data_IF_613891287837
#
_entry.id   IF_613891287837
#
_cell.length_a   1.000
_cell.length_b   1.000
_cell.length_c   1.000
_cell.angle_alpha   90.00
_cell.angle_beta   90.00
_cell.angle_gamma   90.00
#
_symmetry.space_group_name_H-M   'P 1'
#
loop_
_entity.id
_entity.type
_entity.pdbx_description
1 polymer ?
#
# COMPACT_ATOMS: atom_id res chain seq x y z
N UNK A 1 2.46 -12.02 -14.42
CA UNK A 1 1.83 -10.79 -14.80
C UNK A 1 0.44 -11.24 -15.38
N UNK A 2 -0.95 -10.83 -14.55
CA UNK A 2 -2.05 -11.06 -14.76
C UNK A 2 -2.71 -9.50 -15.59
N UNK A 3 -3.19 -9.75 -16.80
CA UNK A 3 -3.03 -7.71 -16.71
C UNK A 3 -5.02 -8.08 -16.12
N UNK A 4 -5.50 -7.06 -15.31
CA UNK A 4 -6.99 -7.11 -15.09
C UNK A 4 -7.35 -5.99 -16.02
N UNK A 5 -8.55 -6.30 -16.91
CA UNK A 5 -9.53 -5.02 -17.75
C UNK A 5 -10.32 -4.27 -16.55
N UNK A 6 -10.60 -3.34 -16.94
CA UNK A 6 -11.55 -2.20 -16.75
C UNK A 6 -12.72 -2.55 -16.50
N UNK A 7 -13.50 -3.72 -16.79
CA UNK A 7 -14.85 -3.90 -17.20
C UNK A 7 -14.82 -5.25 -15.56
N UNK A 8 -15.62 -4.76 -14.68
CA UNK A 8 -15.93 -5.35 -12.97
C UNK A 8 -16.50 -6.62 -13.22
N UNK A 9 -17.08 -7.31 -14.55
CA UNK A 9 -17.06 -8.65 -14.16
C UNK A 9 -16.27 -9.40 -14.89
N UNK A 10 -15.55 -9.16 -15.76
CA UNK A 10 -14.38 -10.00 -16.76
C UNK A 10 -13.39 -9.94 -15.78
N UNK A 11 -13.16 -8.84 -15.27
CA UNK A 11 -12.26 -8.69 -13.63
C UNK A 11 -12.46 -9.80 -12.63
N UNK A 12 -13.43 -9.95 -12.26
CA UNK A 12 -14.15 -10.79 -11.45
C UNK A 12 -13.79 -12.03 -12.24
N UNK A 13 -14.36 -12.53 -13.07
CA UNK A 13 -13.93 -13.55 -13.80
C UNK A 13 -12.57 -14.47 -13.78
N UNK A 14 -11.42 -13.30 -14.29
CA UNK A 14 -10.29 -13.27 -14.19
C UNK A 14 -9.45 -13.95 -12.65
N UNK A 15 -10.14 -12.97 -11.74
CA UNK A 15 -9.69 -13.00 -10.19
C UNK A 15 -9.92 -14.64 -9.68
N UNK A 16 -11.52 -14.90 -9.60
CA UNK A 16 -11.76 -16.44 -9.44
C UNK A 16 -11.11 -17.27 -9.83
N UNK A 17 -10.58 -17.33 -11.04
CA UNK A 17 -9.54 -18.20 -11.64
C UNK A 17 -8.40 -18.67 -10.57
N UNK A 18 -7.82 -17.97 -9.63
CA UNK A 18 -7.10 -17.74 -8.73
C UNK A 18 -7.49 -18.26 -7.35
N UNK A 19 -8.76 -17.73 -7.36
CA UNK A 19 -9.58 -18.50 -5.49
C UNK A 19 -9.64 -19.05 -4.81
N UNK A 20 -8.66 -20.46 -5.66
CA UNK A 20 -8.97 -21.96 -4.50
C UNK A 20 -7.49 -21.51 -4.28
N UNK A 21 -6.40 -20.74 -4.75
CA UNK A 21 -5.05 -20.91 -4.29
C UNK A 21 -5.44 -19.48 -3.30
N UNK A 22 -5.56 -18.54 -3.69
CA UNK A 22 -6.06 -17.16 -2.57
C UNK A 22 -6.76 -17.53 -1.46
N UNK A 23 -7.56 -18.43 -1.19
CA UNK A 23 -8.54 -19.11 0.19
C UNK A 23 -7.63 -20.26 0.56
N UNK A 24 -6.82 -20.77 -0.05
CA UNK A 24 -6.23 -22.22 0.49
C UNK A 24 -5.33 -21.64 2.06
N UNK A 25 -5.67 -22.49 3.30
CA UNK A 25 -5.51 -22.12 4.20
C UNK A 25 -4.05 -22.45 4.65
N UNK A 26 -3.47 -23.18 3.67
CA UNK A 26 -2.31 -24.49 4.02
C UNK A 26 -1.15 -23.36 3.09
N UNK A 27 -1.31 -22.71 2.07
CA UNK A 27 -0.75 -21.31 1.45
C UNK A 27 -0.57 -19.92 2.06
N UNK A 28 1.22 -19.83 2.36
CA UNK A 28 1.68 -18.47 2.96
C UNK A 28 1.65 -17.51 1.90
N UNK A 29 0.84 -16.32 2.11
CA UNK A 29 0.86 -15.61 1.30
C UNK A 29 1.55 -14.37 1.45
N UNK A 30 2.52 -14.32 1.09
CA UNK A 30 3.80 -13.42 0.72
C UNK A 30 3.47 -12.01 -0.08
N UNK A 31 3.91 -10.56 0.36
CA UNK A 31 3.46 -9.49 -0.18
C UNK A 31 4.50 -8.39 0.81
N UNK A 32 4.48 -7.18 -0.08
CA UNK A 32 4.71 -5.88 0.75
C UNK A 32 3.50 -5.22 0.42
N UNK A 33 3.46 -4.79 1.41
CA UNK A 33 1.89 -4.06 2.31
C UNK A 33 0.69 -4.94 2.02
N UNK A 34 0.73 -5.98 2.43
CA UNK A 34 0.19 -7.35 2.06
C UNK A 34 -1.49 -6.94 2.42
N UNK A 35 -1.98 -5.93 3.44
CA UNK A 35 -3.03 -5.59 3.62
C UNK A 35 -4.02 -4.48 2.44
N UNK A 36 -2.65 -3.71 2.02
CA UNK A 36 -3.95 -3.31 0.64
C UNK A 36 -4.28 -4.36 -0.16
N UNK A 37 -3.57 -5.56 -0.63
CA UNK A 37 -3.99 -6.76 -1.48
C UNK A 37 -5.08 -7.32 -1.08
N UNK A 38 -4.80 -7.75 0.37
CA UNK A 38 -6.33 -8.41 1.00
C UNK A 38 -7.35 -7.59 0.41
N UNK A 39 -7.53 -6.17 1.05
CA UNK A 39 -8.74 -5.07 0.86
C UNK A 39 -9.08 -5.48 -0.51
N UNK A 40 -7.72 -4.89 -1.74
CA UNK A 40 -8.08 -4.98 -2.98
C UNK A 40 -9.22 -6.25 -3.56
N UNK A 41 -8.53 -7.49 -2.90
CA UNK A 41 -9.20 -8.68 -3.34
C UNK A 41 -10.44 -9.52 -2.24
N UNK A 42 -10.65 -8.81 -1.36
CA UNK A 42 -12.20 -8.58 -0.81
C UNK A 42 -12.91 -8.47 -1.38
N UNK A 43 -12.61 -7.12 -2.52
CA UNK A 43 -13.65 -6.24 -3.06
C UNK A 43 -13.88 -6.65 -4.42
N UNK A 44 -13.42 -7.96 -4.85
CA UNK A 44 -13.42 -9.01 -5.75
C UNK A 44 -14.37 -10.15 -5.20
N UNK A 45 -14.72 -10.21 -4.20
CA UNK A 45 -14.70 -11.45 -3.30
C UNK A 45 -14.20 -12.75 -3.25
N UNK A 46 -13.08 -12.24 -3.25
CA UNK A 46 -11.67 -13.38 -2.28
C UNK A 46 -11.23 -13.02 -0.91
N UNK A 47 -11.75 -13.90 -0.15
CA UNK A 47 -11.27 -14.27 1.22
C UNK A 47 -10.05 -14.67 1.20
N UNK A 48 -9.25 -13.95 1.22
CA UNK A 48 -7.94 -14.53 1.52
C UNK A 48 -7.61 -15.60 2.87
N UNK A 49 -7.39 -16.39 2.83
CA UNK A 49 -6.68 -17.26 4.12
C UNK A 49 -5.39 -17.48 4.15
N UNK A 50 -5.08 -18.42 5.51
CA UNK A 50 -3.81 -18.51 5.34
C UNK A 50 -3.13 -17.63 6.23
N UNK A 51 -1.37 -18.20 6.76
CA UNK A 51 -1.00 -17.15 7.23
C UNK A 51 -0.03 -16.11 6.19
N UNK A 52 -0.18 -15.15 6.51
CA UNK A 52 0.61 -13.75 5.69
C UNK A 52 2.30 -14.11 6.36
N UNK A 53 2.96 -13.36 5.28
CA UNK A 53 4.33 -12.80 5.39
C UNK A 53 4.58 -11.18 4.70
N UNK A 54 4.14 -10.02 5.81
CA UNK A 54 4.66 -8.84 5.05
C UNK A 54 6.03 -8.56 4.97
N UNK A 55 6.89 -8.22 3.78
CA UNK A 55 8.00 -7.75 4.10
C UNK A 55 8.07 -6.28 4.69
N UNK A 56 7.24 -5.12 4.31
CA UNK A 56 7.28 -4.27 5.05
C UNK A 56 7.33 -4.19 6.66
N UNK A 57 6.26 -5.09 7.16
CA UNK A 57 5.67 -5.25 8.70
C UNK A 57 7.12 -5.54 8.91
N UNK A 58 7.79 -6.95 8.21
CA UNK A 58 9.08 -6.83 8.76
C UNK A 58 10.35 -7.07 8.73
N UNK A 59 10.69 -5.75 7.97
CA UNK A 59 11.50 -4.30 8.28
C UNK A 59 11.21 -3.27 8.97
N UNK A 60 9.99 -3.11 9.03
CA UNK A 60 9.56 -1.91 10.43
C UNK A 60 10.02 -2.73 11.87
N UNK A 61 9.52 -3.89 11.63
CA UNK A 61 10.08 -4.21 13.59
C UNK A 61 11.75 -4.66 13.40
N UNK A 62 12.74 -4.94 12.43
CA UNK A 62 13.84 -4.74 12.72
C UNK A 62 14.70 -3.51 12.78
N UNK A 63 13.99 -2.45 11.77
CA UNK A 63 14.55 -1.36 11.43
C UNK A 63 13.51 -0.38 11.27
N UNK A 64 12.97 0.25 12.61
CA UNK A 64 11.67 1.02 12.33
C UNK A 64 12.11 2.55 12.33
N UNK A 65 13.13 3.32 12.11
CA UNK A 65 13.32 4.40 11.80
C UNK A 65 13.78 4.50 10.32
N UNK A 66 13.86 3.27 9.43
CA UNK A 66 14.03 3.77 8.48
C UNK A 66 13.50 3.92 6.96
N UNK A 67 13.36 3.84 6.07
CA UNK A 67 12.59 3.78 4.84
C UNK A 67 11.66 2.24 4.65
N UNK A 68 10.64 1.86 4.16
CA UNK A 68 10.33 0.50 4.38
C UNK A 68 9.07 0.43 3.12
N UNK A 69 9.85 1.19 1.97
CA UNK A 69 9.55 0.61 0.56
C UNK A 69 10.18 0.06 0.12
N UNK A 70 9.83 -0.86 -0.99
CA UNK A 70 10.59 -2.21 -1.81
C UNK A 70 11.85 -1.75 -2.54
N UNK A 71 11.66 -0.66 -3.46
CA UNK A 71 12.97 0.15 -3.83
C UNK A 71 13.91 0.35 -2.67
N UNK A 72 13.75 0.77 -1.62
CA UNK A 72 14.95 0.69 -0.64
C UNK A 72 15.18 -0.47 -0.01
N UNK A 73 14.58 -1.15 0.15
CA UNK A 73 14.76 -2.73 0.98
C UNK A 73 15.37 -3.45 -0.26
N UNK A 74 14.63 -3.68 -1.46
CA UNK A 74 15.80 -4.36 -2.29
C UNK A 74 17.47 -3.73 -2.38
N UNK A 75 17.39 -2.76 -2.24
CA UNK A 75 19.22 -1.87 -2.48
C UNK A 75 19.31 -2.50 -1.37
N UNK A 76 18.95 -2.08 -0.12
CA UNK A 76 19.83 -2.64 1.33
C UNK A 76 19.83 -3.68 1.67
N UNK A 77 19.07 -5.10 0.83
CA UNK A 77 19.03 -5.82 1.49
C UNK A 77 19.50 -7.14 0.07
N UNK A 78 19.33 -6.44 -0.77
CA UNK A 78 19.77 -7.67 -2.03
C UNK A 78 20.98 -7.17 -2.63
N UNK A 79 21.11 -5.02 -2.37
CA UNK A 79 22.32 -4.66 -3.49
C UNK A 79 21.16 -4.62 -5.03
N UNK A 80 19.90 -4.26 -5.15
CA UNK A 80 19.62 -4.47 -6.62
C UNK A 80 18.33 -2.90 -6.16
N UNK A 81 19.12 -2.41 -7.79
CA UNK A 81 18.33 -1.50 -7.87
C UNK A 81 16.80 -1.60 -8.82
N UNK A 82 15.12 -2.09 -8.14
CA UNK A 82 14.06 -2.34 -9.11
C UNK A 82 14.24 -0.83 -10.04
N UNK A 83 13.38 -1.01 -10.82
CA UNK A 83 12.68 -0.48 -12.07
C UNK A 83 11.75 0.31 -11.31
N UNK A 84 11.82 1.72 -11.57
CA UNK A 84 11.15 2.70 -10.30
C UNK A 84 9.73 2.84 -11.33
N UNK A 85 8.70 2.96 -10.26
CA UNK A 85 7.44 3.04 -11.35
C UNK A 85 7.05 4.60 -11.85
N UNK A 86 7.77 5.43 -11.20
CA UNK A 86 7.87 6.41 -12.16
C UNK A 86 8.71 6.36 -13.75
N UNK A 87 9.10 5.48 -14.23
CA UNK A 87 9.67 4.78 -15.16
C UNK A 87 8.89 4.67 -16.29
N UNK A 88 7.91 4.14 -15.94
CA UNK A 88 6.43 3.55 -16.27
C UNK A 88 5.28 4.55 -16.87
N UNK A 89 4.98 5.34 -15.69
CA UNK A 89 4.35 5.99 -15.65
C UNK A 89 4.10 7.33 -15.48
N UNK A 90 5.56 7.72 -15.51
CA UNK A 90 6.17 9.71 -15.77
C UNK A 90 6.21 9.91 -13.69
N UNK A 91 6.65 10.84 -13.45
CA UNK A 91 6.89 11.41 -11.94
C UNK A 91 5.09 11.71 -11.74
N UNK A 92 5.34 12.16 -10.53
CA UNK A 92 3.81 12.52 -9.76
C UNK A 92 3.84 13.76 -10.22
N UNK A 93 2.23 13.81 -10.36
CA UNK A 93 1.82 14.86 -11.16
C UNK A 93 0.28 15.26 -12.30
N UNK A 94 0.11 16.23 -12.52
CA UNK A 94 -1.21 16.32 -13.12
C UNK A 94 -1.10 15.22 -14.34
N UNK A 95 0.12 15.09 -15.54
CA UNK A 95 0.54 14.25 -16.38
C UNK A 95 0.92 13.32 -15.99
N UNK A 96 0.80 12.38 -15.19
CA UNK A 96 1.06 11.09 -14.55
C UNK A 96 0.19 10.13 -15.25
N UNK A 97 0.66 9.45 -15.96
CA UNK A 97 -0.08 7.94 -16.69
C UNK A 97 -0.61 6.88 -15.61
N UNK A 98 -2.20 6.51 -15.62
CA UNK A 98 -2.34 5.75 -14.99
C UNK A 98 -1.72 3.93 -15.87
N UNK A 99 -0.87 2.91 -14.88
CA UNK A 99 -0.81 1.87 -15.08
C UNK A 99 -1.24 1.16 -16.25
N UNK A 100 -2.49 1.34 -16.71
CA UNK A 100 -3.36 0.92 -17.67
C UNK A 100 -3.40 1.20 -19.00
N UNK A 101 -2.38 2.76 -19.50
CA UNK A 101 -2.13 3.39 -20.56
C UNK A 101 -0.63 2.48 -20.66
N UNK A 102 0.21 2.05 -19.72
CA UNK A 102 1.31 1.23 -20.31
C UNK A 102 1.24 0.11 -20.68
N UNK A 103 1.97 -0.10 -21.60
CA UNK A 103 2.25 -1.54 -22.67
C UNK A 103 2.36 -2.54 -21.51
N UNK A 104 1.63 -3.48 -22.14
CA UNK A 104 1.55 -4.85 -21.14
C UNK A 104 2.82 -5.63 -20.77
N UNK A 105 3.69 -5.78 -22.10
CA UNK A 105 5.02 -6.07 -22.14
C UNK A 105 6.17 -5.42 -20.99
N UNK A 106 5.66 -4.14 -21.22
CA UNK A 106 6.89 -3.28 -20.04
C UNK A 106 6.35 -3.32 -18.01
N UNK A 107 4.54 -3.66 -18.42
CA UNK A 107 4.22 -3.11 -17.00
C UNK A 107 4.73 -5.09 -16.78
N UNK A 108 4.34 -5.75 -17.23
CA UNK A 108 5.41 -7.58 -16.99
C UNK A 108 6.87 -7.69 -16.47
N UNK A 109 6.94 -7.04 -16.92
CA UNK A 109 8.78 -7.04 -16.34
C UNK A 109 8.73 -6.19 -15.17
N UNK A 110 8.29 -5.12 -14.99
CA UNK A 110 8.12 -4.38 -13.47
C UNK A 110 7.49 -5.29 -12.34
N UNK A 111 5.84 -6.01 -12.71
CA UNK A 111 5.33 -6.86 -12.15
C UNK A 111 5.59 -8.30 -11.31
N UNK A 112 6.73 -8.78 -12.32
CA UNK A 112 7.63 -9.54 -12.12
C UNK A 112 8.28 -9.77 -11.32
N UNK A 113 9.25 -8.69 -11.41
CA UNK A 113 10.52 -8.10 -10.91
C UNK A 113 9.51 -7.48 -9.49
N UNK A 114 8.90 -7.30 -9.21
CA UNK A 114 7.96 -6.95 -7.76
C UNK A 114 7.98 -8.21 -6.88
N UNK A 115 7.30 -9.20 -7.71
CA UNK A 115 7.11 -10.55 -7.21
C UNK A 115 8.53 -11.20 -6.72
N UNK A 116 9.04 -11.36 -7.19
CA UNK A 116 10.44 -12.09 -7.31
C UNK A 116 11.66 -11.00 -6.32
N UNK A 117 11.43 -9.90 -6.31
CA UNK A 117 11.90 -9.00 -5.04
C UNK A 117 11.64 -9.09 -3.88
N UNK A 118 10.13 -9.39 -3.69
CA UNK A 118 9.33 -9.30 -2.55
C UNK A 118 9.73 -10.34 -2.28
N UNK A 119 9.79 -12.26 -2.85
CA UNK A 119 9.84 -13.52 -2.53
C UNK A 119 11.24 -13.22 -1.97
N UNK A 120 12.12 -12.69 -2.01
CA UNK A 120 13.90 -12.64 -1.92
C UNK A 120 13.92 -12.07 -0.91
N UNK A 121 13.35 -10.92 -0.73
CA UNK A 121 13.25 -9.95 0.50
C UNK A 121 12.25 -10.70 1.51
N UNK A 122 11.77 -11.76 1.52
CA UNK A 122 10.84 -12.44 2.64
C UNK A 122 12.13 -13.43 3.18
N UNK A 123 12.45 -13.95 2.42
CA UNK A 123 13.98 -14.87 2.45
C UNK A 123 14.68 -14.45 3.46
N UNK A 124 15.41 -13.19 3.27
CA UNK A 124 16.54 -12.28 4.03
C UNK A 124 15.69 -12.10 5.52
N UNK A 125 14.37 -11.03 5.35
CA UNK A 125 14.41 -10.72 6.19
C UNK A 125 13.91 -11.66 7.50
N UNK A 126 13.39 -12.89 6.86
CA UNK A 126 12.48 -13.97 7.72
C UNK A 126 13.99 -14.55 9.15
N UNK A 127 15.22 -15.08 7.99
CA UNK A 127 16.79 -14.83 8.84
C UNK A 127 16.75 -14.17 9.49
N UNK A 128 16.56 -12.55 9.48
CA UNK A 128 16.91 -11.86 10.41
C UNK A 128 15.79 -11.33 11.33
N UNK A 129 14.88 -11.81 11.22
CA UNK A 129 13.79 -11.67 12.63
C UNK A 129 13.96 -13.17 13.41
N UNK A 130 14.52 -13.76 12.87
CA UNK A 130 14.90 -14.77 13.57
C UNK A 130 16.04 -14.37 14.71
N UNK A 131 17.00 -14.51 13.58
CA UNK A 131 18.21 -13.66 14.86
C UNK A 131 18.26 -12.61 15.90
N UNK A 132 17.53 -11.63 15.14
CA UNK A 132 16.62 -10.81 16.31
C UNK A 132 15.57 -11.28 17.34
N UNK A 133 15.15 -12.63 17.22
CA UNK A 133 14.21 -13.25 17.93
C UNK A 133 13.01 -12.39 18.31
N UNK A 134 12.91 -11.59 17.32
CA UNK A 134 11.55 -11.02 16.52
C UNK A 134 10.42 -12.06 15.81
N UNK A 135 10.46 -13.46 15.80
CA UNK A 135 9.33 -13.96 15.33
C UNK A 135 8.16 -14.37 15.94
N UNK A 136 8.08 -14.40 17.27
CA UNK A 136 7.13 -14.35 18.03
C UNK A 136 6.62 -13.45 18.08
N UNK A 137 6.48 -12.12 17.86
CA UNK A 137 6.01 -10.07 18.28
C UNK A 137 5.24 -10.66 16.30
N UNK A 138 6.26 -10.99 15.29
CA UNK A 138 5.98 -10.97 13.56
C UNK A 138 4.62 -12.00 13.66
N UNK A 139 4.41 -13.34 13.69
CA UNK A 139 3.70 -13.82 13.63
C UNK A 139 2.59 -14.42 14.58
N UNK A 140 2.96 -13.83 15.59
CA UNK A 140 1.64 -13.76 16.94
C UNK A 140 0.47 -12.83 17.32
N UNK A 141 1.39 -11.82 16.62
CA UNK A 141 1.06 -10.43 17.12
C UNK A 141 0.61 -9.50 15.97
N UNK A 142 1.51 -9.61 14.98
CA UNK A 142 1.93 -8.16 13.55
C UNK A 142 0.84 -8.65 12.47
N UNK A 143 0.69 -9.95 12.24
CA UNK A 143 0.36 -10.85 10.79
C UNK A 143 -1.11 -10.85 11.38
N UNK A 144 -1.72 -11.50 12.82
CA UNK A 144 -3.19 -11.27 12.63
C UNK A 144 -3.43 -9.89 12.83
N UNK A 145 -2.74 -9.03 13.72
CA UNK A 145 -3.35 -7.72 13.72
C UNK A 145 -3.09 -6.67 11.93
N UNK A 146 -2.38 -7.12 10.94
CA UNK A 146 -2.27 -7.16 9.84
C UNK A 146 -3.97 -7.62 9.02
N UNK A 147 -4.98 -8.46 9.26
CA UNK A 147 -5.64 -9.08 9.37
C UNK A 147 -7.07 -8.08 9.95
N UNK A 148 -6.66 -7.59 11.28
CA UNK A 148 -8.06 -7.11 12.07
C UNK A 148 -7.98 -5.45 11.71
N UNK A 149 -6.78 -4.86 10.70
CA UNK A 149 -6.89 -3.53 10.08
C UNK A 149 -7.36 -3.44 9.05
N UNK A 150 -6.87 -4.38 8.11
CA UNK A 150 -8.07 -4.79 6.74
C UNK A 150 -9.60 -4.60 7.16
N UNK A 151 -10.04 -5.36 7.90
CA UNK A 151 -11.12 -5.73 8.03
C UNK A 151 -12.02 -4.19 8.72
N UNK A 152 -11.11 -3.33 9.85
CA UNK A 152 -11.45 -2.12 10.00
C UNK A 152 -11.32 -1.43 9.01
N UNK A 153 -10.26 -1.39 7.89
CA UNK A 153 -10.57 -0.51 6.96
C UNK A 153 -11.56 -0.68 5.60
N UNK A 154 -12.18 -2.11 5.67
CA UNK A 154 -13.10 -2.65 4.95
C UNK A 154 -14.26 -2.31 5.38
N UNK A 155 -14.88 -2.24 7.01
CA UNK A 155 -15.80 -1.63 8.07
C UNK A 155 -16.43 -0.30 7.92
N UNK A 156 -15.01 0.41 7.47
CA UNK A 156 -14.84 1.85 6.90
C UNK A 156 -15.35 2.75 8.64
N UNK A 157 -15.90 4.00 8.64
CA UNK A 157 -16.41 4.97 9.97
C UNK A 157 -17.46 5.22 9.31
N UNK A 158 -18.38 5.50 10.15
CA UNK A 158 -19.19 6.44 9.73
C UNK A 158 -18.94 8.32 10.19
N UNK A 159 -19.23 8.78 9.22
CA UNK A 159 -18.90 10.50 8.97
C UNK A 159 -20.35 11.38 9.16
N UNK A 160 -20.35 11.99 10.04
CA UNK A 160 -20.93 13.06 9.60
C UNK A 160 -20.91 14.18 8.98
N UNK A 161 -21.45 13.56 7.55
CA UNK A 161 -21.36 15.34 6.58
C UNK A 161 -21.89 16.53 6.87
N UNK A 162 -22.78 16.57 7.56
CA UNK A 162 -23.18 17.95 7.87
C UNK A 162 -22.19 18.47 9.08
N UNK A 163 -22.00 18.01 9.84
CA UNK A 163 -20.91 18.54 11.11
C UNK A 163 -19.78 18.38 10.29
N UNK A 164 -19.03 18.12 9.72
CA UNK A 164 -17.82 18.51 8.90
C UNK A 164 -17.88 19.99 7.46
N UNK A 165 -19.01 19.93 7.50
CA UNK A 165 -19.24 20.69 6.28
C UNK A 165 -19.67 21.87 7.39
N UNK A 166 -19.97 21.74 8.41
CA UNK A 166 -20.31 23.40 9.07
C UNK A 166 -19.29 23.63 10.27
N UNK A 167 -18.11 22.52 10.28
CA UNK A 167 -16.70 22.72 10.60
C UNK A 167 -15.95 23.40 9.47
N UNK A 168 -16.04 22.87 8.71
CA UNK A 168 -15.19 23.56 7.08
C UNK A 168 -15.69 24.91 6.90
N UNK A 169 -16.99 25.18 7.34
CA UNK A 169 -16.85 26.87 6.43
C UNK A 169 -16.73 27.76 8.22
N UNK A 170 -16.98 27.23 8.95
CA UNK A 170 -16.26 27.75 10.27
C UNK A 170 -14.53 28.28 9.88
N UNK A 171 -14.32 27.01 10.13
CA UNK A 171 -12.71 27.25 9.61
C UNK A 171 -12.39 28.41 8.25
N UNK A 172 -13.01 27.70 7.35
CA UNK A 172 -12.65 28.60 6.13
C UNK A 172 -13.02 30.14 6.30
N UNK A 173 -14.13 30.43 7.27
CA UNK A 173 -14.11 31.69 7.48
C UNK A 173 -13.62 32.43 8.56
N UNK A 174 -13.00 31.42 9.50
CA UNK A 174 -12.08 32.21 10.53
C UNK A 174 -10.48 31.77 9.49
N UNK A 175 -10.11 31.31 8.97
CA UNK A 175 -8.54 31.20 7.62
C UNK A 175 -8.52 32.68 7.17
N UNK A 176 -9.71 33.15 6.89
CA UNK A 176 -9.74 34.04 5.47
C UNK A 176 -9.74 35.60 6.21
N UNK A 177 -10.85 35.40 7.64
CA UNK A 177 -10.45 37.02 8.43
C UNK A 177 -8.85 37.18 8.73
N UNK A 178 -8.00 35.57 9.61
CA UNK A 178 -6.92 35.43 9.37
C UNK A 178 -5.73 35.97 8.37
N UNK A 179 -6.08 35.82 7.84
CA UNK A 179 -5.36 35.63 6.06
C UNK A 179 -5.43 37.57 5.40
N UNK A 180 -6.78 38.03 5.87
CA UNK A 180 -6.89 39.14 5.88
C UNK A 180 -6.52 40.03 6.71
N UNK A 181 -5.94 39.94 8.26
CA UNK A 181 -5.51 40.16 8.80
C UNK A 181 -3.77 40.37 9.17
N UNK A 182 -3.18 39.44 8.56
CA UNK A 182 -1.56 39.45 7.92
C UNK A 182 -1.46 40.28 7.15
N UNK A 183 -2.72 40.05 6.36
CA UNK A 183 -2.24 40.92 5.31
C UNK A 183 -2.09 43.00 5.51
N UNK A 184 -3.36 43.18 6.89
CA UNK A 184 -3.08 44.17 7.14
C UNK A 184 -1.76 44.90 7.94
N UNK A 185 -1.34 44.03 8.55
CA UNK A 185 -0.44 44.35 9.31
C UNK A 185 0.98 44.08 8.82
N UNK A 186 0.66 43.53 7.61
CA UNK A 186 2.35 43.23 6.83
C UNK A 186 2.57 43.86 6.12
N UNK A 187 0.95 45.04 5.84
CA UNK A 187 1.11 46.07 4.28
C UNK A 187 1.39 45.80 2.74
N UNK A 188 1.22 44.30 2.92
CA UNK A 188 1.88 43.86 1.68
C UNK A 188 0.70 42.20 1.54
N UNK A 189 0.34 41.82 0.19
CA UNK A 189 -0.19 40.44 -0.10
C UNK A 189 1.22 39.45 -0.26
N UNK A 190 1.18 38.44 0.21
CA UNK A 190 1.77 37.29 0.12
C UNK A 190 1.25 35.86 0.00
N UNK A 191 1.87 34.77 -0.26
CA UNK A 191 1.22 33.31 -0.35
C UNK A 191 1.51 32.96 1.83
N UNK A 192 0.40 32.76 2.19
CA UNK A 192 0.23 32.82 3.45
C UNK A 192 0.70 30.58 3.77
#
# INVERSE_FOLDING_TARGET
>A
YIPIPEEQEKAREIVNIFKSALENPKSLKIGQNIKYDYIVLHNYGIHVKGDFFDTMVAHYLLQPEQYHNMDYLANVYLGYEPVSIEKLIGPKGKKQLSMRQVPVEQVCEYAAEDADVTLQLKNRLEKELKTEKMEKLFYDIEMPLTKVLADMEITGVNVDITELKSSSDILTRRMNELEQEIFQLAGVTFNV
#
